data_IF_165013517911
#
_entry.id   IF_165013517911
#
_cell.length_a   1.000
_cell.length_b   1.000
_cell.length_c   1.000
_cell.angle_alpha   90.00
_cell.angle_beta   90.00
_cell.angle_gamma   90.00
#
_symmetry.space_group_name_H-M   'P 1'
#
loop_
_entity.id
_entity.type
_entity.pdbx_description
1 polymer ?
#
# COMPACT_ATOMS: atom_id res chain seq x y z
N UNK A 1 -0.76 17.04 15.39
CA UNK A 1 -0.40 15.37 15.60
C UNK A 1 -0.48 15.18 16.53
N UNK A 2 -2.07 13.90 16.38
CA UNK A 2 -2.53 13.24 17.70
C UNK A 2 -1.63 12.13 17.88
N UNK A 3 -0.70 11.88 18.52
CA UNK A 3 -0.11 11.23 19.27
C UNK A 3 -0.76 10.48 20.21
N UNK A 4 -2.05 9.39 20.18
CA UNK A 4 -3.18 8.93 20.91
C UNK A 4 -2.79 7.82 20.53
N UNK A 5 -2.40 6.64 21.28
CA UNK A 5 -2.34 5.16 21.34
C UNK A 5 -3.10 4.65 21.12
N UNK A 6 -4.70 5.09 20.23
CA UNK A 6 -5.47 4.93 19.29
C UNK A 6 -5.01 3.58 18.62
N UNK A 7 -3.57 3.68 17.78
CA UNK A 7 -2.84 2.80 16.95
C UNK A 7 -3.03 1.42 17.64
N UNK A 8 -3.04 1.18 18.66
CA UNK A 8 -2.16 -0.22 19.29
C UNK A 8 -4.21 -0.79 19.51
N UNK A 9 -4.83 -0.09 20.11
CA UNK A 9 -6.40 -0.55 19.83
C UNK A 9 -7.35 -1.26 18.78
N UNK A 10 -6.83 -0.38 17.65
CA UNK A 10 -7.16 -0.39 16.16
C UNK A 10 -6.42 -1.54 15.79
N UNK A 11 -5.65 -1.50 16.03
CA UNK A 11 -4.34 -2.99 15.45
C UNK A 11 -4.96 -4.22 16.57
N UNK A 12 -5.39 -4.06 17.74
CA UNK A 12 -5.32 -5.05 18.66
C UNK A 12 -7.36 -6.07 17.57
N UNK A 13 -7.57 -4.54 18.09
CA UNK A 13 -9.37 -4.67 17.55
C UNK A 13 -9.42 -6.04 15.99
N UNK A 14 -8.52 -5.23 14.93
CA UNK A 14 -8.13 -6.19 13.62
C UNK A 14 -7.86 -7.29 13.97
N UNK A 15 -6.67 -7.58 14.94
CA UNK A 15 -6.47 -8.79 14.81
C UNK A 15 -7.02 -9.78 15.56
N UNK A 16 -7.96 -9.44 16.53
CA UNK A 16 -9.04 -10.38 17.03
C UNK A 16 -10.15 -10.93 16.47
N UNK A 17 -10.72 -9.25 14.93
CA UNK A 17 -11.15 -10.00 13.98
C UNK A 17 -11.05 -10.92 12.86
N UNK A 18 -9.62 -11.39 13.16
CA UNK A 18 -8.98 -12.16 12.16
C UNK A 18 -8.53 -11.95 11.23
N UNK A 19 -8.26 -10.64 11.19
CA UNK A 19 -7.43 -10.19 9.84
C UNK A 19 -6.44 -9.94 9.67
N UNK A 20 -5.67 -10.42 8.88
CA UNK A 20 -3.71 -10.06 8.67
C UNK A 20 -3.66 -8.71 8.01
N UNK A 21 -2.58 -8.38 8.67
CA UNK A 21 -2.12 -6.77 8.69
C UNK A 21 -0.33 -7.24 7.86
N UNK A 22 -0.12 -5.93 6.80
CA UNK A 22 1.42 -5.94 6.83
C UNK A 22 1.55 -4.68 7.35
N UNK A 23 3.17 -4.40 7.74
CA UNK A 23 3.98 -3.38 7.88
C UNK A 23 4.75 -2.98 6.54
N UNK A 24 4.37 -1.11 6.65
CA UNK A 24 5.21 -0.49 5.16
C UNK A 24 5.45 0.23 5.58
N UNK A 25 7.22 0.94 5.42
CA UNK A 25 7.66 1.90 6.19
C UNK A 25 8.68 2.37 5.02
N UNK A 26 8.69 3.78 4.90
CA UNK A 26 9.96 4.54 4.12
C UNK A 26 10.72 5.61 4.93
N UNK A 27 11.57 6.00 4.76
CA UNK A 27 12.32 7.67 5.12
C UNK A 27 11.76 8.69 4.64
N UNK A 28 11.34 9.52 5.59
CA UNK A 28 10.99 10.88 5.94
C UNK A 28 12.61 11.34 5.14
N UNK A 29 12.63 12.12 4.63
CA UNK A 29 14.10 12.94 4.79
C UNK A 29 13.90 14.38 4.63
N UNK A 30 14.16 15.33 5.21
CA UNK A 30 14.08 16.87 4.86
C UNK A 30 15.03 17.49 5.79
N UNK A 31 15.47 18.59 4.99
CA UNK A 31 16.56 19.70 5.45
C UNK A 31 16.38 20.62 6.54
N UNK A 32 17.35 20.20 7.73
CA UNK A 32 17.20 21.66 8.59
C UNK A 32 18.20 22.36 8.68
N UNK A 33 17.84 23.97 8.49
CA UNK A 33 18.98 24.95 8.68
C UNK A 33 18.51 25.66 9.57
N UNK A 34 19.59 26.34 9.88
CA UNK A 34 18.92 27.61 10.51
C UNK A 34 18.79 28.99 10.25
N UNK A 35 17.61 29.51 10.43
CA UNK A 35 17.11 30.94 9.73
C UNK A 35 18.29 32.04 9.50
N UNK A 36 18.78 32.19 11.20
CA UNK A 36 20.10 33.18 10.72
C UNK A 36 21.44 32.19 10.89
N UNK A 37 22.38 32.70 9.72
CA UNK A 37 23.68 31.78 9.77
C UNK A 37 24.86 32.81 9.88
N UNK A 38 26.25 32.42 10.41
CA UNK A 38 27.19 33.55 10.30
C UNK A 38 27.36 32.80 9.32
N UNK A 39 28.05 33.64 8.10
CA UNK A 39 29.07 33.27 7.43
C UNK A 39 30.82 32.74 7.44
N UNK A 40 30.51 33.13 8.67
CA UNK A 40 32.09 32.19 9.19
C UNK A 40 31.78 30.88 9.88
N UNK A 41 30.94 30.64 10.08
CA UNK A 41 30.77 28.84 10.56
C UNK A 41 30.96 27.99 9.36
N UNK A 42 30.45 27.94 8.13
CA UNK A 42 30.27 27.43 7.15
C UNK A 42 28.66 26.56 7.28
N UNK A 43 28.15 25.95 6.15
CA UNK A 43 26.95 25.68 6.60
C UNK A 43 26.26 24.63 7.28
N UNK A 44 25.72 25.01 8.46
CA UNK A 44 25.38 24.20 9.31
C UNK A 44 24.10 23.63 8.99
N UNK A 45 23.60 23.64 7.47
CA UNK A 45 22.36 22.52 7.27
C UNK A 45 22.81 21.40 7.25
N UNK A 46 21.66 20.57 7.28
CA UNK A 46 21.98 19.18 7.28
C UNK A 46 20.38 18.48 6.97
N UNK A 47 20.96 16.89 6.57
CA UNK A 47 19.90 16.26 5.83
C UNK A 47 19.41 15.49 7.71
N UNK A 48 17.96 15.70 7.84
CA UNK A 48 17.91 14.53 8.64
C UNK A 48 16.62 13.71 8.26
N UNK A 49 17.14 12.52 9.01
CA UNK A 49 16.23 11.73 8.21
C UNK A 49 15.35 10.31 9.18
N UNK A 50 14.17 10.81 8.95
CA UNK A 50 12.99 9.73 10.44
C UNK A 50 12.15 8.92 9.86
N UNK A 51 11.83 7.96 10.22
CA UNK A 51 10.73 6.79 9.32
C UNK A 51 10.09 6.76 9.85
N UNK A 52 9.36 6.26 8.53
CA UNK A 52 7.24 6.42 9.13
C UNK A 52 6.24 4.89 7.94
N UNK A 53 6.00 4.42 9.26
CA UNK A 53 5.27 3.48 8.83
C UNK A 53 3.84 3.16 9.31
N UNK A 54 3.20 2.28 8.72
CA UNK A 54 1.85 2.10 8.65
C UNK A 54 1.78 0.84 8.73
N UNK A 55 0.70 0.01 9.64
CA UNK A 55 0.19 -1.50 9.37
C UNK A 55 -0.89 -1.18 8.58
N UNK A 56 -1.04 -2.07 7.27
CA UNK A 56 -2.24 -1.99 6.48
C UNK A 56 -2.91 -3.31 6.55
N UNK A 57 -3.82 -3.29 7.18
CA UNK A 57 -5.03 -4.26 7.45
C UNK A 57 -6.06 -5.11 6.19
N UNK A 58 -5.43 -6.10 5.97
CA UNK A 58 -5.93 -6.85 4.73
C UNK A 58 -7.75 -7.22 5.20
N UNK A 59 -8.48 -6.73 3.87
CA UNK A 59 -9.61 -6.95 4.20
C UNK A 59 -10.05 -8.61 3.28
N UNK A 60 -9.08 -9.12 2.67
CA UNK A 60 -8.87 -10.61 2.02
C UNK A 60 -8.02 -11.01 2.57
N UNK A 61 -8.25 -12.34 2.56
CA UNK A 61 -7.59 -13.64 3.10
C UNK A 61 -7.47 -14.40 1.82
N UNK A 62 -6.23 -14.83 1.54
CA UNK A 62 -5.71 -15.85 0.96
C UNK A 62 -5.32 -17.14 1.17
N UNK A 63 -6.46 -17.63 2.36
CA UNK A 63 -5.69 -18.85 2.93
C UNK A 63 -5.72 -20.32 2.55
N UNK A 64 -6.48 -20.19 1.58
CA UNK A 64 -6.51 -21.54 0.45
C UNK A 64 -5.38 -21.37 -0.53
N UNK A 65 -4.58 -20.51 -0.41
CA UNK A 65 -2.85 -20.69 -1.24
C UNK A 65 -1.94 -20.85 -0.24
N UNK A 66 -1.27 -21.92 -0.75
CA UNK A 66 0.00 -22.39 -0.76
C UNK A 66 0.78 -21.00 -0.81
N UNK A 67 1.83 -20.44 0.68
CA UNK A 67 2.99 -19.81 0.70
C UNK A 67 4.03 -20.54 0.81
N UNK A 68 3.97 -21.89 -0.04
CA UNK A 68 5.49 -22.91 0.34
C UNK A 68 5.41 -23.59 -1.03
N UNK A 69 4.51 -23.92 -1.65
CA UNK A 69 4.32 -24.44 -2.61
C UNK A 69 3.88 -23.93 -4.20
N UNK A 70 4.75 -23.84 -5.19
CA UNK A 70 3.78 -23.30 -6.10
C UNK A 70 2.80 -24.17 -7.03
N UNK A 71 1.35 -23.44 -7.50
CA UNK A 71 0.19 -24.69 -7.86
C UNK A 71 0.75 -25.40 -9.09
N UNK A 72 1.48 -25.09 -9.87
CA UNK A 72 2.12 -25.81 -10.50
C UNK A 72 3.48 -25.72 -11.17
N UNK A 73 4.22 -26.79 -11.60
CA UNK A 73 5.10 -26.58 -12.15
C UNK A 73 5.23 -25.56 -13.58
N UNK A 74 6.15 -24.68 -13.77
CA UNK A 74 6.04 -23.73 -14.80
C UNK A 74 6.56 -24.49 -15.91
N UNK A 75 7.91 -24.70 -15.95
CA UNK A 75 7.90 -25.80 -17.13
C UNK A 75 7.21 -26.86 -17.83
N UNK A 76 6.10 -27.21 -17.08
CA UNK A 76 5.19 -27.97 -17.68
C UNK A 76 3.92 -27.25 -18.30
N UNK A 77 4.19 -25.81 -17.93
CA UNK A 77 2.61 -24.92 -18.54
C UNK A 77 3.17 -24.70 -19.79
N UNK A 78 1.70 -25.15 -20.49
CA UNK A 78 2.14 -24.76 -22.30
C UNK A 78 2.21 -23.17 -22.76
N UNK A 79 2.81 -23.12 -23.69
CA UNK A 79 3.13 -21.26 -24.10
C UNK A 79 1.44 -20.72 -23.97
N UNK A 80 0.43 -21.63 -24.37
CA UNK A 80 -0.73 -20.84 -24.63
C UNK A 80 -1.33 -20.12 -22.95
N UNK A 81 -1.05 -20.75 -22.52
CA UNK A 81 -1.22 -19.80 -20.71
C UNK A 81 -0.87 -18.80 -20.61
N UNK A 82 0.48 -18.57 -21.24
CA UNK A 82 1.33 -17.00 -21.04
C UNK A 82 0.77 -15.92 -22.31
N UNK A 83 0.74 -16.51 -23.19
CA UNK A 83 -0.53 -15.72 -24.42
C UNK A 83 -1.43 -15.43 -24.36
N UNK A 84 -1.90 -14.06 -24.91
CA UNK A 84 -3.28 -13.70 -24.21
C UNK A 84 -4.06 -14.18 -25.50
N UNK A 85 -5.37 -15.29 -24.77
CA UNK A 85 -5.92 -15.09 -26.07
C UNK A 85 -7.35 -14.53 -26.34
N UNK A 86 -7.89 -14.27 -27.42
CA UNK A 86 -9.15 -13.42 -28.08
C UNK A 86 -10.10 -12.80 -26.84
N UNK A 87 -10.56 -13.74 -26.23
CA UNK A 87 -10.78 -13.11 -24.67
C UNK A 87 -10.18 -12.49 -23.81
N UNK A 88 -9.08 -12.57 -23.53
CA UNK A 88 -8.41 -11.74 -23.06
C UNK A 88 -8.15 -10.33 -23.73
N UNK A 89 -8.24 -10.52 -24.97
CA UNK A 89 -7.60 -9.18 -25.49
C UNK A 89 -9.13 -8.30 -25.76
N UNK A 90 -10.21 -9.04 -25.50
CA UNK A 90 -11.56 -8.22 -25.76
C UNK A 90 -12.33 -7.73 -23.71
N UNK A 91 -11.49 -8.78 -23.29
CA UNK A 91 -11.53 -7.87 -21.28
C UNK A 91 -10.63 -7.01 -21.38
N UNK A 92 -9.29 -7.29 -21.96
CA UNK A 92 -8.58 -5.78 -21.88
C UNK A 92 -8.81 -4.34 -22.66
N UNK A 93 -9.37 -4.54 -23.57
CA UNK A 93 -10.34 -4.04 -24.80
C UNK A 93 -11.11 -3.03 -23.81
N UNK A 94 -12.13 -3.86 -22.98
CA UNK A 94 -13.15 -3.48 -22.73
C UNK A 94 -12.58 -2.47 -21.57
N UNK A 95 -11.94 -3.08 -20.85
CA UNK A 95 -11.10 -2.60 -19.29
C UNK A 95 -10.67 -1.16 -19.45
N UNK A 96 -9.45 -1.18 -20.75
CA UNK A 96 -9.35 0.27 -21.40
C UNK A 96 -10.19 1.08 -21.74
N UNK A 97 -11.39 0.87 -22.78
CA UNK A 97 -12.22 1.99 -22.90
C UNK A 97 -13.55 2.36 -21.57
N UNK A 98 -13.40 1.38 -20.62
CA UNK A 98 -13.66 2.21 -19.23
C UNK A 98 -13.09 3.13 -19.11
N UNK A 99 -11.74 2.97 -18.69
CA UNK A 99 -10.76 3.75 -18.03
C UNK A 99 -10.26 4.78 -19.25
N UNK A 100 -10.86 5.43 -20.55
CA UNK A 100 -10.47 5.91 -21.74
C UNK A 100 -12.06 6.98 -20.75
N UNK A 101 -13.43 6.35 -20.89
CA UNK A 101 -14.78 6.64 -20.18
C UNK A 101 -13.91 7.62 -19.17
N UNK A 102 -13.55 7.03 -18.10
CA UNK A 102 -13.79 8.48 -16.95
C UNK A 102 -12.79 9.50 -16.98
N UNK A 103 -11.66 9.31 -17.71
CA UNK A 103 -11.19 10.49 -17.91
C UNK A 103 -11.58 11.53 -18.69
N UNK A 104 -13.00 10.83 -19.61
CA UNK A 104 -13.67 11.73 -20.72
C UNK A 104 -14.18 12.43 -19.96
N UNK A 105 -15.21 11.41 -18.72
CA UNK A 105 -15.83 12.37 -18.04
C UNK A 105 -15.65 13.16 -17.25
N UNK A 106 -14.45 13.28 -16.60
CA UNK A 106 -13.64 14.30 -15.59
C UNK A 106 -13.22 15.32 -16.66
N UNK A 107 -12.78 15.35 -17.88
CA UNK A 107 -12.65 16.26 -18.39
C UNK A 107 -13.73 17.05 -19.56
N UNK A 108 -14.95 16.17 -19.61
CA UNK A 108 -16.46 16.62 -20.52
C UNK A 108 -17.41 16.76 -20.11
N UNK A 109 -17.73 17.84 -19.21
CA UNK A 109 -19.03 18.45 -18.71
C UNK A 109 -20.49 17.50 -19.13
N UNK A 110 -20.21 17.35 -20.55
CA UNK A 110 -21.72 17.20 -21.19
C UNK A 110 -21.55 15.36 -21.54
N UNK A 111 -20.21 15.01 -21.05
CA UNK A 111 -20.13 13.22 -20.49
C UNK A 111 -21.05 12.79 -19.41
N UNK A 112 -21.32 13.50 -18.67
CA UNK A 112 -21.82 13.33 -17.13
C UNK A 112 -22.84 12.22 -16.82
N UNK A 113 -23.83 11.90 -18.28
CA UNK A 113 -25.05 10.72 -18.09
C UNK A 113 -23.89 9.71 -18.29
N UNK A 114 -22.42 9.74 -18.44
CA UNK A 114 -21.64 8.53 -18.41
C UNK A 114 -20.90 7.63 -17.20
N UNK A 115 -21.07 8.90 -16.08
CA UNK A 115 -20.35 8.96 -15.04
C UNK A 115 -20.23 7.70 -13.98
N UNK A 116 -21.38 7.25 -14.36
CA UNK A 116 -22.19 5.94 -13.21
C UNK A 116 -21.39 4.63 -13.94
N UNK A 117 -21.25 4.92 -15.40
CA UNK A 117 -20.84 3.46 -16.14
C UNK A 117 -18.98 3.65 -16.05
N UNK A 118 -18.45 4.77 -16.25
CA UNK A 118 -17.00 4.70 -16.16
C UNK A 118 -16.77 4.24 -14.61
N UNK A 119 -17.45 4.45 -14.00
CA UNK A 119 -17.16 4.73 -12.58
C UNK A 119 -17.01 3.26 -11.90
N UNK A 120 -17.65 2.21 -12.35
CA UNK A 120 -17.92 1.15 -12.04
C UNK A 120 -15.97 0.08 -11.97
N UNK A 121 -15.51 0.29 -10.51
CA UNK A 121 -14.50 -0.82 -10.40
C UNK A 121 -14.41 -1.64 -11.58
N UNK A 122 -13.18 -2.10 -12.07
CA UNK A 122 -12.68 -2.70 -12.86
C UNK A 122 -12.06 -4.34 -11.94
N UNK A 123 -12.84 -5.11 -12.18
CA UNK A 123 -12.75 -6.39 -10.97
C UNK A 123 -12.27 -7.69 -11.73
N UNK A 124 -12.55 -7.29 -13.15
CA UNK A 124 -12.50 -9.08 -13.80
C UNK A 124 -13.38 -9.56 -12.93
N UNK A 125 -12.83 -11.41 -13.07
CA UNK A 125 -13.56 -12.26 -12.10
C UNK A 125 -13.46 -12.12 -10.69
N UNK A 126 -12.94 -10.96 -10.26
CA UNK A 126 -13.00 -10.88 -8.67
C UNK A 126 -13.96 -10.51 -8.47
N UNK A 127 -14.95 -9.45 -9.20
CA UNK A 127 -16.53 -8.54 -9.05
C UNK A 127 -17.53 -9.27 -8.55
N UNK A 128 -17.33 -10.61 -7.93
CA UNK A 128 -18.02 -11.14 -7.35
C UNK A 128 -17.59 -11.04 -5.62
N UNK A 129 -16.55 -10.78 -5.48
CA UNK A 129 -16.04 -10.39 -4.22
C UNK A 129 -15.82 -9.54 -3.46
N UNK A 130 -17.09 -9.03 -2.47
CA UNK A 130 -17.38 -7.65 -1.84
C UNK A 130 -15.94 -7.13 -1.66
N UNK A 131 -15.19 -7.61 -0.87
CA UNK A 131 -13.89 -7.32 0.24
C UNK A 131 -13.47 -6.62 -1.27
N UNK A 132 -12.56 -7.14 -2.63
CA UNK A 132 -12.33 -6.41 -3.28
C UNK A 132 -12.64 -4.65 -3.60
N UNK A 133 -14.20 -3.94 -3.50
CA UNK A 133 -14.90 -3.25 -3.48
C UNK A 133 -14.35 -2.30 -2.37
N UNK A 134 -13.68 -3.07 -0.87
CA UNK A 134 -13.69 -2.66 0.06
C UNK A 134 -12.09 -1.86 0.19
N UNK A 135 -11.71 -0.41 0.58
CA UNK A 135 -10.58 -0.34 0.85
C UNK A 135 -10.30 -0.74 2.13
N UNK A 136 -8.17 -1.03 2.33
CA UNK A 136 -7.84 -1.51 3.06
C UNK A 136 -8.11 -0.62 4.17
N UNK A 137 -7.85 -0.79 5.85
CA UNK A 137 -7.71 0.35 6.64
C UNK A 137 -6.06 0.37 7.15
N UNK A 138 -5.70 1.47 6.89
CA UNK A 138 -4.45 1.97 7.36
C UNK A 138 -4.18 2.56 8.51
N UNK A 139 -3.47 2.30 9.24
CA UNK A 139 -3.29 2.66 11.00
C UNK A 139 -1.70 2.67 10.69
N UNK A 140 -1.61 4.29 10.98
CA UNK A 140 -0.10 5.07 10.57
C UNK A 140 0.22 4.74 12.31
N UNK A 141 1.71 4.37 12.04
CA UNK A 141 2.75 3.93 13.34
C UNK A 141 3.26 4.89 13.42
N UNK A 142 3.77 5.36 14.77
CA UNK A 142 4.68 6.20 15.32
C UNK A 142 5.56 6.42 14.31
N UNK A 143 6.33 8.04 13.90
CA UNK A 143 7.56 8.07 13.63
C UNK A 143 8.71 7.75 13.74
N UNK A 144 9.81 7.32 13.91
CA UNK A 144 11.26 7.06 14.48
C UNK A 144 12.14 8.24 13.83
N UNK A 145 12.53 8.84 14.86
CA UNK A 145 13.91 9.27 13.98
C UNK A 145 15.57 8.51 14.03
N UNK A 146 14.98 7.73 13.11
CA UNK A 146 15.60 6.37 12.32
C UNK A 146 15.85 6.42 11.18
N UNK A 147 16.91 5.88 10.13
CA UNK A 147 17.36 5.75 8.85
C UNK A 147 17.06 4.38 8.30
N UNK A 148 16.45 4.07 7.55
CA UNK A 148 16.19 2.67 6.88
C UNK A 148 17.82 2.18 6.00
N UNK A 149 18.81 3.39 5.89
CA UNK A 149 19.64 2.92 5.04
C UNK A 149 21.10 2.94 5.88
N UNK A 150 20.85 2.71 7.27
CA UNK A 150 21.78 2.44 8.50
C UNK A 150 21.06 1.21 9.09
N UNK A 151 22.24 0.39 9.23
CA UNK A 151 21.61 -0.97 9.55
C UNK A 151 21.55 -0.94 11.34
N UNK A 152 21.81 -0.13 11.91
CA UNK A 152 21.58 -0.12 13.25
C UNK A 152 20.38 0.30 13.59
N UNK A 153 19.91 1.62 12.89
CA UNK A 153 19.00 1.88 12.40
C UNK A 153 17.64 0.67 12.57
N UNK A 154 18.36 -0.07 11.59
CA UNK A 154 16.82 -0.75 11.01
C UNK A 154 16.66 -1.83 12.03
N UNK A 155 17.67 -2.36 12.32
CA UNK A 155 17.72 -3.00 14.02
C UNK A 155 16.31 -2.80 14.92
N UNK A 156 16.70 -0.99 15.35
CA UNK A 156 16.18 -0.91 16.21
C UNK A 156 14.65 -0.48 15.85
N UNK A 157 14.48 -0.10 14.44
CA UNK A 157 12.99 -0.12 13.46
C UNK A 157 12.24 -1.91 13.80
N UNK A 158 13.02 -2.88 13.70
CA UNK A 158 12.39 -4.19 13.44
C UNK A 158 12.33 -4.71 15.36
N UNK A 159 13.08 -4.12 16.40
CA UNK A 159 12.46 -4.16 17.19
C UNK A 159 11.70 -3.65 18.07
N UNK A 160 10.87 -2.48 17.48
CA UNK A 160 9.86 -1.52 17.58
C UNK A 160 8.67 -2.64 17.37
N UNK A 161 8.69 -3.01 16.10
CA UNK A 161 7.62 -3.78 15.42
C UNK A 161 7.11 -5.28 16.08
N UNK A 162 9.07 -5.84 16.67
CA UNK A 162 8.51 -6.89 17.58
C UNK A 162 7.89 -6.60 18.68
N UNK A 163 8.11 -5.36 19.50
CA UNK A 163 7.53 -5.34 21.01
C UNK A 163 6.27 -4.63 20.49
N UNK A 164 6.15 -4.00 19.54
CA UNK A 164 4.13 -4.08 18.94
C UNK A 164 3.46 -5.44 19.04
N UNK A 165 4.10 -6.10 18.27
CA UNK A 165 3.44 -7.75 17.98
C UNK A 165 3.52 -8.33 19.58
N UNK A 166 4.32 -8.09 20.20
CA UNK A 166 4.00 -8.65 21.65
C UNK A 166 3.17 -8.20 22.56
N UNK A 167 2.78 -7.10 22.01
CA UNK A 167 2.28 -5.76 22.91
C UNK A 167 0.66 -5.91 22.60
N UNK A 168 0.32 -6.54 21.58
CA UNK A 168 -0.87 -7.49 20.60
C UNK A 168 -1.80 -8.52 21.17
#
# INVERSE_FOLDING_TARGET
MEISGHFNNELIDAIASGKKFRIVGDNINFHVGLTHERKSRGNAAHMEHWFRSMAIIQNLSFSHLSHHTPRCDLRALPVSVFLLEEKDIQILKKNISQLISRVMTEFFPWMKFAKETANKPILGEFAEFPEFRRKNQVIPLPVMSKNEQKYSDVVEILDSYENLVISV
#
